data_IF_985462121560
#
_entry.id   IF_985462121560
#
_cell.length_a   1.000
_cell.length_b   1.000
_cell.length_c   1.000
_cell.angle_alpha   90.00
_cell.angle_beta   90.00
_cell.angle_gamma   90.00
#
_symmetry.space_group_name_H-M   'P 1'
#
loop_
_entity.id
_entity.type
_entity.pdbx_description
1 polymer ?
#
# COMPACT_ATOMS: atom_id res chain seq x y z
N UNK A 1 -10.03 9.99 51.16
CA UNK A 1 -9.71 11.33 49.95
C UNK A 1 -10.41 10.94 48.91
N UNK A 2 -11.27 12.14 48.37
CA UNK A 2 -12.54 12.10 47.73
C UNK A 2 -11.72 12.22 46.71
N UNK A 3 -11.60 11.16 45.47
CA UNK A 3 -11.24 11.75 43.65
C UNK A 3 -12.69 12.15 43.25
N UNK A 4 -13.02 13.48 43.13
CA UNK A 4 -13.94 14.01 41.90
C UNK A 4 -13.39 13.89 40.81
N UNK A 5 -13.79 12.56 40.13
CA UNK A 5 -13.81 12.77 38.56
C UNK A 5 -14.79 13.08 37.38
N UNK A 6 -14.36 14.59 36.87
CA UNK A 6 -15.24 14.99 36.09
C UNK A 6 -15.13 14.20 34.90
N UNK A 7 -16.74 14.13 34.79
CA UNK A 7 -16.91 13.39 32.98
C UNK A 7 -17.35 14.45 32.19
N UNK A 8 -16.91 14.26 31.13
CA UNK A 8 -16.65 15.34 29.86
C UNK A 8 -17.05 14.59 28.87
N UNK A 9 -18.72 14.59 28.48
CA UNK A 9 -19.46 14.25 27.57
C UNK A 9 -19.20 14.73 26.72
N UNK A 10 -18.77 14.49 25.48
CA UNK A 10 -19.44 15.79 24.36
C UNK A 10 -20.03 14.85 23.22
N UNK A 11 -21.10 14.54 22.69
CA UNK A 11 -21.75 14.11 21.61
C UNK A 11 -21.74 14.86 20.36
N UNK A 12 -21.54 14.53 19.01
CA UNK A 12 -21.50 14.73 17.81
C UNK A 12 -22.48 16.08 16.96
N UNK A 13 -22.69 16.73 16.36
CA UNK A 13 -23.21 17.12 15.28
C UNK A 13 -22.58 17.72 14.06
N UNK A 14 -22.68 16.98 12.82
CA UNK A 14 -21.93 16.84 12.07
C UNK A 14 -22.22 18.27 10.75
N UNK A 15 -21.71 18.45 9.49
CA UNK A 15 -22.10 19.17 8.36
C UNK A 15 -21.14 18.18 7.22
N UNK A 16 -22.31 17.63 5.85
CA UNK A 16 -22.09 17.20 4.95
C UNK A 16 -21.79 18.76 4.16
N UNK A 17 -20.68 18.71 3.32
CA UNK A 17 -20.46 19.33 1.97
C UNK A 17 -20.18 18.97 0.97
N UNK A 18 -21.17 18.31 -0.04
CA UNK A 18 -21.46 18.97 -1.44
C UNK A 18 -20.20 17.73 -2.78
N UNK A 19 -20.52 17.34 -3.29
CA UNK A 19 -20.58 16.85 -4.81
C UNK A 19 -19.73 17.77 -5.51
N UNK A 20 -18.90 17.66 -5.76
CA UNK A 20 -18.61 18.62 -7.26
C UNK A 20 -18.28 17.56 -8.42
N UNK A 21 -18.64 17.21 -9.49
CA UNK A 21 -18.73 17.28 -10.85
C UNK A 21 -17.47 16.55 -11.36
N UNK A 22 -17.58 15.25 -12.11
CA UNK A 22 -17.16 15.13 -13.30
C UNK A 22 -17.62 15.86 -14.50
N UNK A 23 -16.60 16.48 -15.39
CA UNK A 23 -16.63 17.08 -16.61
C UNK A 23 -15.85 16.07 -17.42
N UNK A 24 -16.27 15.49 -19.05
CA UNK A 24 -15.69 14.55 -19.65
C UNK A 24 -14.93 15.45 -20.81
N UNK A 25 -13.65 15.05 -20.46
CA UNK A 25 -13.29 15.62 -21.86
C UNK A 25 -12.79 14.97 -22.97
N UNK A 26 -14.03 14.99 -24.00
CA UNK A 26 -14.32 14.16 -25.20
C UNK A 26 -13.42 14.27 -26.15
N UNK A 27 -12.76 13.10 -26.52
CA UNK A 27 -12.66 12.71 -28.15
C UNK A 27 -10.89 13.54 -29.06
N UNK A 28 -10.36 11.87 -28.72
CA UNK A 28 -9.25 12.16 -30.25
C UNK A 28 -9.73 11.03 -30.94
N UNK A 29 -10.76 10.91 -32.00
CA UNK A 29 -10.79 10.21 -32.75
C UNK A 29 -10.28 10.53 -33.96
N UNK A 30 -9.07 10.13 -34.44
CA UNK A 30 -8.54 9.89 -35.77
C UNK A 30 -7.49 9.27 -35.66
N UNK A 31 -7.09 8.06 -36.08
CA UNK A 31 -7.38 7.54 -37.65
C UNK A 31 -7.79 6.13 -37.78
N UNK A 32 -8.41 5.59 -38.77
CA UNK A 32 -8.62 4.05 -39.47
C UNK A 32 -7.60 4.18 -40.42
N UNK A 33 -6.96 3.56 -40.27
CA UNK A 33 -6.17 2.50 -41.03
C UNK A 33 -5.54 1.46 -40.16
N UNK A 34 -5.08 0.29 -40.49
CA UNK A 34 -4.95 -0.66 -41.67
C UNK A 34 -5.64 -1.93 -40.50
N UNK A 35 -6.61 -2.89 -41.32
CA UNK A 35 -6.53 -4.16 -40.79
C UNK A 35 -5.55 -4.70 -41.71
N UNK A 36 -4.36 -5.36 -41.02
CA UNK A 36 -3.93 -6.77 -41.88
C UNK A 36 -4.33 -8.00 -41.81
N UNK A 37 -4.48 -8.83 -43.34
CA UNK A 37 -4.67 -9.66 -43.68
C UNK A 37 -4.46 -10.99 -42.88
N UNK A 38 -5.93 -11.85 -42.42
CA UNK A 38 -5.93 -13.05 -41.78
C UNK A 38 -4.34 -13.88 -41.95
N UNK A 39 -3.35 -13.82 -42.24
CA UNK A 39 -2.51 -14.84 -41.72
C UNK A 39 -2.71 -16.20 -40.80
N UNK A 40 -2.97 -17.21 -41.53
CA UNK A 40 -3.14 -18.75 -40.93
C UNK A 40 -1.92 -19.29 -40.68
N UNK A 41 -1.92 -19.72 -39.70
CA UNK A 41 -0.92 -20.99 -39.03
C UNK A 41 -0.04 -20.35 -37.44
N UNK A 42 -0.54 -20.52 -36.70
CA UNK A 42 0.81 -20.99 -36.10
C UNK A 42 -0.30 -20.51 -34.00
N UNK A 43 -0.91 -21.76 -33.77
CA UNK A 43 -1.23 -21.35 -32.52
C UNK A 43 -0.22 -21.42 -31.65
N UNK A 44 0.67 -20.37 -30.96
CA UNK A 44 1.88 -20.37 -30.71
C UNK A 44 0.28 -20.10 -28.92
N UNK A 45 0.63 -21.23 -28.01
CA UNK A 45 0.32 -21.71 -27.22
C UNK A 45 1.11 -20.85 -25.48
N UNK A 46 1.69 -19.56 -25.71
CA UNK A 46 1.98 -18.81 -25.00
C UNK A 46 0.67 -18.32 -23.86
N UNK A 47 0.31 -18.75 -23.29
CA UNK A 47 0.02 -18.23 -22.01
C UNK A 47 1.23 -17.35 -21.21
N UNK A 48 1.64 -16.66 -21.70
CA UNK A 48 2.71 -15.94 -21.36
C UNK A 48 1.12 -14.96 -20.49
N UNK A 49 1.36 -15.33 -19.03
CA UNK A 49 1.06 -14.44 -17.99
C UNK A 49 1.41 -13.25 -18.00
N UNK A 50 0.84 -12.68 -18.47
CA UNK A 50 1.45 -11.00 -18.54
C UNK A 50 1.01 -10.45 -17.17
N UNK A 51 2.10 -10.68 -16.61
CA UNK A 51 2.01 -10.56 -14.98
C UNK A 51 2.07 -8.44 -15.07
N UNK A 52 1.72 -8.30 -15.95
CA UNK A 52 1.19 -6.40 -15.73
C UNK A 52 0.55 -6.28 -14.28
N UNK A 53 1.55 -6.85 -13.23
CA UNK A 53 0.92 -6.13 -12.14
C UNK A 53 0.61 -4.65 -12.37
N UNK A 54 -0.56 -4.46 -12.28
CA UNK A 54 -0.71 -3.03 -12.27
C UNK A 54 -0.36 -2.64 -11.24
N UNK A 55 0.59 -1.44 -11.66
CA UNK A 55 0.40 -0.54 -10.15
C UNK A 55 -0.42 -0.15 -9.42
N UNK A 56 -0.97 -0.66 -8.22
CA UNK A 56 -1.77 -0.27 -7.71
C UNK A 56 -1.24 0.93 -6.87
N UNK A 57 -1.49 2.15 -7.30
CA UNK A 57 -1.68 3.60 -6.93
C UNK A 57 -2.92 4.00 -6.57
N UNK A 58 -3.33 4.13 -5.22
CA UNK A 58 -4.14 4.26 -4.32
C UNK A 58 -4.16 5.05 -3.16
N UNK A 59 -5.12 5.57 -2.67
CA UNK A 59 -5.13 6.10 -1.14
C UNK A 59 -4.56 5.10 -0.35
N UNK A 60 -5.08 4.14 -0.06
CA UNK A 60 -4.18 3.50 1.00
C UNK A 60 -4.76 3.24 2.20
N UNK A 61 -4.36 2.42 3.19
CA UNK A 61 -4.90 2.87 4.90
C UNK A 61 -3.00 2.64 5.71
N UNK A 62 -3.62 3.48 6.71
CA UNK A 62 -2.65 3.80 7.48
C UNK A 62 -2.04 2.22 8.22
N UNK A 63 -0.81 1.80 8.27
CA UNK A 63 -0.83 0.18 9.26
C UNK A 63 -1.11 0.27 10.77
N UNK A 64 -1.85 1.26 11.24
CA UNK A 64 -2.48 1.27 12.56
C UNK A 64 -4.25 0.63 11.67
N UNK A 65 -4.46 1.19 10.87
CA UNK A 65 -5.75 1.18 10.20
C UNK A 65 -5.91 -0.71 9.70
N UNK A 66 -4.53 -0.62 8.97
CA UNK A 66 -4.63 -1.99 8.64
C UNK A 66 -4.89 -2.96 9.71
N UNK A 67 -4.14 -2.96 10.74
CA UNK A 67 -4.15 -3.75 11.97
C UNK A 67 -5.49 -3.89 12.87
N UNK A 68 -6.55 -2.83 12.63
CA UNK A 68 -7.48 -2.45 13.42
C UNK A 68 -8.95 -3.19 11.95
N UNK A 69 -8.35 -3.61 10.93
CA UNK A 69 -9.18 -3.82 9.94
C UNK A 69 -10.19 -5.16 9.84
N UNK A 70 -11.50 -5.31 9.46
CA UNK A 70 -12.28 -6.23 9.68
C UNK A 70 -12.26 -6.62 8.00
N UNK A 71 -11.60 -5.84 6.93
CA UNK A 71 -12.10 -6.19 5.74
C UNK A 71 -11.55 -7.23 4.79
N UNK A 72 -12.26 -8.23 4.14
CA UNK A 72 -11.97 -9.17 3.12
C UNK A 72 -10.50 -9.13 2.56
N UNK A 73 -10.02 -9.74 2.28
CA UNK A 73 -9.46 -9.67 0.92
C UNK A 73 -7.80 -8.58 0.79
N UNK A 74 -7.40 -8.35 -0.23
CA UNK A 74 -6.24 -7.33 -0.12
C UNK A 74 -6.37 -6.40 0.28
N UNK A 75 -5.37 -5.39 1.31
CA UNK A 75 -5.47 -4.06 1.31
C UNK A 75 -3.98 -3.20 1.21
N UNK A 76 -4.65 -2.33 0.95
CA UNK A 76 -3.51 -1.31 0.13
C UNK A 76 -2.73 -0.55 1.57
N UNK A 77 -1.55 -0.75 2.04
CA UNK A 77 -0.73 -0.42 3.13
C UNK A 77 0.26 0.49 3.25
N UNK A 78 0.37 1.46 3.53
CA UNK A 78 0.87 2.69 3.84
C UNK A 78 1.83 2.66 4.85
N UNK A 79 3.28 2.66 4.81
CA UNK A 79 4.06 2.51 6.02
C UNK A 79 4.89 3.00 5.56
N UNK A 80 6.52 3.09 6.72
CA UNK A 80 7.66 3.01 6.24
C UNK A 80 8.51 1.19 6.24
N UNK A 81 9.28 0.88 5.15
CA UNK A 81 9.71 -0.22 4.93
C UNK A 81 11.15 -0.09 5.57
N UNK A 82 11.43 -1.04 7.15
CA UNK A 82 12.22 -1.10 8.00
C UNK A 82 12.87 -2.44 8.05
N UNK A 83 13.78 -3.00 7.60
CA UNK A 83 14.49 -4.39 7.53
C UNK A 83 15.52 -4.45 9.03
N UNK A 84 15.69 -5.60 9.88
CA UNK A 84 16.30 -5.26 11.38
C UNK A 84 16.58 -6.76 10.96
N UNK A 85 17.26 -7.14 11.99
CA UNK A 85 17.74 -8.75 12.04
C UNK A 85 16.32 -9.17 12.61
N UNK A 86 15.66 -8.98 12.84
CA UNK A 86 14.49 -9.63 13.15
C UNK A 86 13.21 -9.86 12.09
N UNK A 87 13.53 -9.18 11.00
CA UNK A 87 12.55 -9.23 9.81
C UNK A 87 12.38 -8.10 9.34
N UNK A 88 11.61 -8.29 8.07
CA UNK A 88 11.09 -6.96 7.37
C UNK A 88 10.49 -6.29 7.99
N UNK A 89 9.94 -4.88 8.14
CA UNK A 89 8.14 -4.34 8.94
C UNK A 89 7.98 -3.19 8.16
N UNK A 90 6.41 -3.25 7.83
CA UNK A 90 5.95 -1.93 7.59
C UNK A 90 5.36 -1.14 8.78
N UNK A 91 6.17 -0.50 8.94
CA UNK A 91 6.33 0.20 10.25
C UNK A 91 5.61 1.69 10.37
N UNK A 92 4.40 2.35 11.24
CA UNK A 92 3.66 3.35 10.89
C UNK A 92 4.56 4.80 11.32
N UNK A 93 5.95 4.90 11.75
CA UNK A 93 6.85 5.87 12.20
C UNK A 93 7.61 5.17 11.86
N UNK A 94 8.96 6.00 11.80
CA UNK A 94 10.74 5.83 12.12
C UNK A 94 10.72 6.35 13.64
N UNK A 95 11.67 5.45 14.23
CA UNK A 95 12.20 6.04 15.63
C UNK A 95 13.09 7.17 15.32
N UNK A 96 12.98 8.11 16.40
CA UNK A 96 14.28 9.47 16.61
C UNK A 96 15.31 8.67 16.63
N UNK A 97 16.25 7.75 16.01
CA UNK A 97 17.39 7.20 15.80
C UNK A 97 17.87 6.77 14.54
N UNK A 98 19.79 6.52 14.56
CA UNK A 98 20.04 6.49 13.42
C UNK A 98 21.00 4.92 13.41
N UNK A 99 21.15 4.18 12.75
CA UNK A 99 19.86 3.84 11.98
C UNK A 99 18.38 4.18 12.04
N UNK A 100 17.24 4.48 11.76
CA UNK A 100 16.21 4.24 12.82
C UNK A 100 15.57 3.15 12.23
N UNK A 101 14.69 2.74 13.79
CA UNK A 101 14.37 1.58 13.91
C UNK A 101 12.55 1.67 13.74
N UNK A 102 11.98 1.05 13.81
CA UNK A 102 10.20 0.76 13.62
C UNK A 102 10.10 1.24 14.28
N UNK A 103 9.15 2.17 14.22
CA UNK A 103 7.99 3.07 15.26
C UNK A 103 6.78 2.78 15.39
N UNK A 104 5.97 3.14 16.38
CA UNK A 104 4.41 2.73 15.97
C UNK A 104 4.61 1.08 15.99
N UNK A 105 2.98 1.59 15.33
CA UNK A 105 2.61 0.43 15.00
C UNK A 105 3.28 0.20 13.52
N UNK A 106 3.08 -1.51 13.71
CA UNK A 106 4.01 -2.69 12.64
C UNK A 106 3.30 -3.76 12.10
N UNK A 107 3.43 -4.10 10.83
CA UNK A 107 3.10 -5.23 10.10
C UNK A 107 4.92 -6.07 9.95
N UNK A 108 4.59 -7.26 10.28
CA UNK A 108 5.43 -7.83 9.46
C UNK A 108 5.48 -8.36 8.17
N UNK A 109 6.50 -7.92 7.15
CA UNK A 109 6.24 -8.25 5.58
C UNK A 109 6.89 -9.24 5.39
N UNK A 110 5.80 -10.22 4.79
CA UNK A 110 6.27 -11.36 3.86
C UNK A 110 6.20 -11.61 2.94
N UNK A 111 6.64 -12.23 1.98
CA UNK A 111 6.91 -12.20 0.10
C UNK A 111 7.11 -10.99 -0.22
N UNK A 112 7.79 -10.12 0.24
CA UNK A 112 8.42 -9.19 -0.28
C UNK A 112 10.12 -9.14 -1.16
N UNK A 113 10.11 -9.17 -2.16
CA UNK A 113 11.11 -8.62 -2.84
C UNK A 113 11.72 -7.26 -2.53
N UNK A 114 12.90 -7.58 -1.75
CA UNK A 114 13.25 -5.85 -1.68
C UNK A 114 13.98 -5.59 -2.70
N UNK A 115 14.66 -5.79 -4.01
CA UNK A 115 15.03 -5.22 -5.08
C UNK A 115 14.19 -4.72 -6.07
N UNK A 116 12.67 -4.75 -5.89
CA UNK A 116 11.84 -3.95 -6.34
C UNK A 116 11.56 -3.13 -5.55
N UNK A 117 11.73 -2.42 -4.80
CA UNK A 117 11.62 -1.33 -3.54
C UNK A 117 13.25 0.23 -4.14
N UNK A 118 12.18 0.98 -4.44
CA UNK A 118 13.08 1.68 -5.01
C UNK A 118 13.27 3.06 -3.27
N UNK A 119 14.66 3.39 -3.38
CA UNK A 119 14.80 5.10 -2.13
C UNK A 119 15.17 4.04 -0.99
N UNK A 120 15.28 3.08 -1.07
CA UNK A 120 16.13 2.25 0.40
C UNK A 120 17.68 2.74 0.54
N UNK A 121 17.90 2.79 1.65
CA UNK A 121 18.83 3.51 2.28
C UNK A 121 19.08 2.34 3.55
N UNK A 122 20.36 1.76 3.18
CA UNK A 122 21.30 0.91 4.08
C UNK A 122 22.21 1.41 5.22
N UNK A 123 22.04 1.37 6.36
CA UNK A 123 23.55 1.54 7.54
C UNK A 123 23.21 0.18 8.46
N UNK A 124 24.52 -0.10 8.77
CA UNK A 124 25.25 -0.96 9.87
C UNK A 124 24.02 -1.97 9.91
N UNK A 125 23.65 -2.61 8.53
CA UNK A 125 23.05 -3.97 8.36
C UNK A 125 21.41 -3.68 8.70
N UNK A 126 20.74 -2.30 9.13
CA UNK A 126 19.65 -1.96 9.07
C UNK A 126 19.32 -0.84 7.68
N UNK A 127 18.38 -1.54 6.34
CA UNK A 127 17.72 -1.11 5.86
C UNK A 127 16.43 -0.24 5.90
N UNK A 128 16.07 0.84 5.53
CA UNK A 128 14.81 1.30 5.65
C UNK A 128 14.35 2.32 3.95
N UNK A 129 13.30 2.80 4.17
CA UNK A 129 12.67 3.82 3.29
C UNK A 129 12.78 5.06 3.93
N UNK A 130 13.13 6.11 3.09
CA UNK A 130 13.14 7.57 3.56
C UNK A 130 11.64 8.57 3.44
N UNK A 131 10.70 7.28 2.31
CA UNK A 131 9.34 7.93 2.38
C UNK A 131 8.51 6.51 2.14
N UNK A 132 6.74 6.98 3.00
CA UNK A 132 6.31 5.93 3.31
C UNK A 132 6.10 4.96 1.26
N UNK A 133 6.32 3.48 1.48
CA UNK A 133 6.00 2.76 0.63
C UNK A 133 4.57 2.50 0.64
N UNK A 134 4.04 1.72 -0.36
CA UNK A 134 2.57 1.57 -0.63
C UNK A 134 2.74 -0.02 -1.26
N UNK A 135 2.20 -1.07 0.21
CA UNK A 135 2.24 -2.64 0.01
C UNK A 135 0.82 -3.31 -0.41
N UNK A 136 0.32 -3.60 -1.42
CA UNK A 136 -0.73 -4.51 -1.32
C UNK A 136 -0.78 -6.32 -0.83
N UNK A 137 -1.33 -6.43 -0.24
CA UNK A 137 -1.24 -7.37 0.38
C UNK A 137 -2.19 -8.05 1.18
N UNK A 138 -2.41 -9.16 1.71
CA UNK A 138 -3.55 -9.45 3.28
C UNK A 138 -2.80 -9.62 4.29
N UNK A 139 -3.86 -8.91 5.45
CA UNK A 139 -3.38 -8.94 6.57
C UNK A 139 -3.73 -9.36 7.29
N UNK A 140 -3.44 -10.40 8.01
CA UNK A 140 -3.51 -11.61 8.79
C UNK A 140 -2.49 -11.51 10.45
N UNK A 141 -3.35 -11.38 11.48
CA UNK A 141 -2.54 -11.95 12.81
C UNK A 141 -0.75 -11.21 12.72
N UNK A 142 -1.21 -9.60 12.38
CA UNK A 142 -0.06 -8.91 12.22
C UNK A 142 0.63 -8.82 11.40
N UNK A 143 0.65 -9.57 10.39
CA UNK A 143 1.33 -10.19 8.92
C UNK A 143 1.16 -9.49 7.81
N UNK A 144 1.61 -9.09 7.12
CA UNK A 144 1.43 -8.66 5.85
C UNK A 144 1.61 -9.60 4.90
N UNK A 145 0.96 -10.12 4.15
CA UNK A 145 1.67 -11.04 3.04
C UNK A 145 1.45 -10.24 1.87
N UNK A 146 2.34 -9.58 1.09
CA UNK A 146 2.42 -9.12 -0.03
C UNK A 146 2.25 -9.79 -1.46
N UNK A 147 1.05 -9.50 -2.24
CA UNK A 147 0.24 -9.90 -3.46
C UNK A 147 1.35 -9.96 -4.61
N UNK A 148 1.91 -10.95 -4.60
CA UNK A 148 2.77 -10.89 -6.43
C UNK A 148 1.66 -10.80 -7.31
#
# INVERSE_FOLDING_TARGET
MKIVGLVLLLTLAGTACSIQDAEPYAANAAAVSDLPPPADGSVDDSTATDHNVAAVAGPGISVTEALESDLAGPLLVNGFLVTTADGVYLAEALAESYPPQPGGARLVVDNLDMDLIDGLTTVQGITWSDRRVQLLGTVQDGLLHVAG
#
